data_IF_488727483591
#
_entry.id   IF_488727483591
#
_cell.length_a   1.000
_cell.length_b   1.000
_cell.length_c   1.000
_cell.angle_alpha   90.00
_cell.angle_beta   90.00
_cell.angle_gamma   90.00
#
_symmetry.space_group_name_H-M   'P 1'
#
loop_
_entity.id
_entity.type
_entity.pdbx_description
1 polymer ?
#
# COMPACT_ATOMS: atom_id res chain seq x y z
N UNK A 1 -14.58 14.89 16.28
CA UNK A 1 -13.82 15.96 15.28
C UNK A 1 -12.46 14.98 15.23
N UNK A 2 -12.21 14.06 14.06
CA UNK A 2 -11.35 12.85 13.75
C UNK A 2 -9.94 14.24 13.12
N UNK A 3 -8.54 13.36 13.90
CA UNK A 3 -7.04 14.13 13.22
C UNK A 3 -6.84 13.90 11.77
N UNK A 4 -7.17 14.63 10.56
CA UNK A 4 -6.92 14.24 9.49
C UNK A 4 -5.52 14.13 9.11
N UNK A 5 -4.53 14.23 10.38
CA UNK A 5 -2.85 14.02 10.77
C UNK A 5 -2.66 12.81 9.82
N UNK A 6 -1.56 13.64 9.03
CA UNK A 6 -0.42 12.50 8.04
C UNK A 6 0.87 12.07 9.58
N UNK A 7 0.18 10.57 9.67
CA UNK A 7 1.80 9.76 10.40
C UNK A 7 2.08 9.08 9.45
N UNK A 8 3.88 9.41 10.27
CA UNK A 8 4.83 8.52 9.48
C UNK A 8 5.15 6.85 9.98
N UNK A 9 4.93 6.12 9.17
CA UNK A 9 5.21 5.21 10.01
C UNK A 9 6.58 4.75 9.16
N UNK A 10 7.85 4.37 10.29
CA UNK A 10 9.34 3.54 10.71
C UNK A 10 8.84 2.41 10.47
N UNK A 11 9.12 1.42 8.92
CA UNK A 11 9.03 0.35 8.70
C UNK A 11 10.33 -0.35 8.43
N UNK A 12 11.02 -1.34 9.04
CA UNK A 12 12.21 -2.23 8.95
C UNK A 12 11.66 -3.03 8.40
N UNK A 13 12.40 -3.70 7.33
CA UNK A 13 12.17 -4.93 5.95
C UNK A 13 13.56 -5.45 5.74
N UNK A 14 13.29 -6.80 5.02
CA UNK A 14 14.40 -7.69 4.35
C UNK A 14 14.53 -6.18 3.29
N UNK A 15 15.96 -6.96 2.85
CA UNK A 15 16.30 -6.27 1.47
C UNK A 15 15.56 -6.59 0.31
N UNK A 16 14.98 -8.20 0.01
CA UNK A 16 14.38 -8.48 -0.51
C UNK A 16 12.61 -7.60 -0.99
N UNK A 17 12.25 -7.48 0.49
CA UNK A 17 10.97 -6.96 0.39
C UNK A 17 11.04 -5.12 -0.21
N UNK A 18 12.47 -4.78 0.35
CA UNK A 18 12.44 -3.68 -0.49
C UNK A 18 12.95 -3.40 -1.92
N UNK A 19 13.49 -4.55 -2.01
CA UNK A 19 13.65 -4.73 -3.88
C UNK A 19 12.49 -4.85 -4.49
N UNK A 20 11.28 -5.52 -3.82
CA UNK A 20 10.30 -6.22 -4.53
C UNK A 20 8.87 -4.63 -4.53
N UNK A 21 9.32 -3.74 -3.31
CA UNK A 21 8.50 -2.51 -3.84
C UNK A 21 9.11 -1.23 -4.26
N UNK A 22 9.95 -1.91 -4.93
CA UNK A 22 10.88 -0.74 -5.96
C UNK A 22 10.32 -1.06 -7.75
N UNK A 23 10.37 -2.71 -7.59
CA UNK A 23 10.06 -2.80 -8.97
C UNK A 23 8.38 -2.71 -9.10
N UNK A 24 7.81 -2.67 -7.83
CA UNK A 24 6.50 -2.24 -7.73
C UNK A 24 5.83 -0.67 -8.11
N UNK A 25 6.95 0.36 -7.55
CA UNK A 25 7.32 1.41 -8.16
C UNK A 25 7.60 1.56 -9.64
N UNK A 26 8.15 1.20 -10.02
CA UNK A 26 8.67 1.10 -11.56
C UNK A 26 7.56 1.04 -12.03
N UNK A 27 6.90 -0.20 -12.04
CA UNK A 27 5.62 -0.32 -12.99
C UNK A 27 4.66 0.56 -12.76
N UNK A 28 4.37 0.93 -11.49
CA UNK A 28 3.15 1.77 -11.06
C UNK A 28 3.71 3.08 -12.20
N UNK A 29 5.25 3.50 -12.05
CA UNK A 29 5.86 4.72 -12.80
C UNK A 29 6.06 4.71 -14.39
N UNK A 30 6.28 3.47 -14.91
CA UNK A 30 5.76 3.17 -16.32
C UNK A 30 4.47 3.13 -16.87
N UNK A 31 3.18 2.93 -16.42
CA UNK A 31 1.95 3.38 -16.50
C UNK A 31 1.63 4.82 -16.04
N UNK A 32 2.36 5.47 -15.73
CA UNK A 32 1.95 6.59 -15.27
C UNK A 32 2.57 7.78 -16.88
N UNK A 33 1.41 8.56 -17.40
CA UNK A 33 1.64 9.30 -18.28
C UNK A 33 2.37 10.88 -17.82
N UNK A 34 2.37 11.06 -16.65
CA UNK A 34 2.78 12.17 -16.01
C UNK A 34 3.02 11.76 -14.45
N UNK A 35 4.08 12.52 -13.75
CA UNK A 35 4.72 12.79 -12.65
C UNK A 35 5.67 11.31 -12.13
N UNK A 36 5.92 11.54 -10.74
CA UNK A 36 7.00 10.74 -9.82
C UNK A 36 6.23 10.15 -9.36
N UNK A 37 6.40 8.97 -8.62
CA UNK A 37 5.38 7.59 -7.67
C UNK A 37 6.23 7.35 -6.95
N UNK A 38 6.43 7.63 -5.53
CA UNK A 38 6.97 7.17 -4.12
C UNK A 38 6.86 5.88 -3.70
N UNK A 39 7.81 5.46 -3.17
CA UNK A 39 7.72 4.29 -2.28
C UNK A 39 6.44 4.48 -1.35
N UNK A 40 6.36 5.37 -0.22
CA UNK A 40 5.69 6.03 0.61
C UNK A 40 3.77 5.41 -0.38
N UNK A 41 3.42 6.34 -1.25
CA UNK A 41 2.46 6.17 -1.80
C UNK A 41 1.91 4.58 -2.52
N UNK A 42 2.68 3.73 -3.05
CA UNK A 42 2.95 2.59 -3.10
C UNK A 42 2.09 1.67 -1.88
N UNK A 43 3.50 1.95 -0.95
CA UNK A 43 3.02 1.24 0.30
C UNK A 43 1.27 1.70 0.75
N UNK A 44 1.11 3.18 0.95
CA UNK A 44 -0.37 3.50 1.19
C UNK A 44 -1.44 2.99 0.34
N UNK A 45 -1.03 2.50 -0.96
CA UNK A 45 -2.00 2.28 -2.17
C UNK A 45 -2.14 0.59 -1.61
N UNK A 46 -1.44 -0.18 -1.79
CA UNK A 46 -1.10 -1.93 -0.74
C UNK A 46 -1.72 -2.02 0.15
N UNK A 47 -1.45 -1.29 1.01
CA UNK A 47 -2.19 -1.34 2.27
C UNK A 47 -3.84 -1.40 2.08
N UNK A 48 -4.27 0.06 1.88
CA UNK A 48 -5.39 0.25 1.02
C UNK A 48 -6.10 -1.04 0.57
N UNK A 49 -5.67 -1.48 -0.32
CA UNK A 49 -6.48 -2.61 -1.28
C UNK A 49 -5.93 -3.87 -0.33
N UNK A 50 -5.44 -4.03 0.52
CA UNK A 50 -5.67 -5.69 0.86
C UNK A 50 -6.32 -5.14 2.27
N UNK A 51 -6.32 -3.51 2.96
CA UNK A 51 -7.32 -3.85 4.15
C UNK A 51 -8.70 -3.79 3.11
N UNK A 52 -9.21 -3.55 2.35
CA UNK A 52 -10.20 -3.87 1.57
C UNK A 52 -10.73 -5.29 1.43
N UNK A 53 -9.74 -6.08 0.73
CA UNK A 53 -9.36 -7.69 0.76
C UNK A 53 -9.51 -8.69 2.29
N UNK A 54 -9.18 -8.16 3.32
CA UNK A 54 -9.14 -8.41 4.29
C UNK A 54 -10.58 -7.81 5.02
N UNK A 55 -11.60 -6.54 4.99
CA UNK A 55 -13.29 -6.10 5.45
C UNK A 55 -13.79 -7.61 4.70
N UNK A 56 -13.64 -7.75 3.19
CA UNK A 56 -14.68 -8.48 2.52
C UNK A 56 -14.54 -9.89 2.92
N UNK A 57 -13.27 -10.73 3.45
CA UNK A 57 -13.08 -11.73 4.09
C UNK A 57 -13.65 -12.05 5.45
N UNK A 58 -13.67 -10.64 5.96
CA UNK A 58 -14.13 -11.19 7.80
C UNK A 58 -15.75 -10.92 7.41
N UNK A 59 -16.43 -10.43 6.45
CA UNK A 59 -17.79 -10.50 6.54
C UNK A 59 -18.23 -11.70 5.63
N UNK A 60 -17.73 -12.28 5.23
CA UNK A 60 -18.21 -13.66 4.67
C UNK A 60 -17.75 -14.57 5.65
N UNK A 61 -16.91 -14.94 6.15
CA UNK A 61 -16.55 -15.24 7.59
C UNK A 61 -17.93 -15.15 8.70
N UNK A 62 -18.31 -14.36 8.72
CA UNK A 62 -19.15 -13.82 9.50
C UNK A 62 -20.88 -14.37 9.22
N UNK A 63 -20.75 -14.86 7.92
CA UNK A 63 -22.26 -15.36 7.09
C UNK A 63 -22.41 -16.51 6.89
N UNK A 64 -21.11 -17.53 7.64
CA UNK A 64 -21.14 -18.73 8.07
C UNK A 64 -21.00 -19.14 9.52
#
# INVERSE_FOLDING_TARGET
MTENGRVQLNVRVSKEISEKLDEIVEYYQANLKFGRVYKGDVLTDIIEKYYEVMKKQKQMNRRF
#
